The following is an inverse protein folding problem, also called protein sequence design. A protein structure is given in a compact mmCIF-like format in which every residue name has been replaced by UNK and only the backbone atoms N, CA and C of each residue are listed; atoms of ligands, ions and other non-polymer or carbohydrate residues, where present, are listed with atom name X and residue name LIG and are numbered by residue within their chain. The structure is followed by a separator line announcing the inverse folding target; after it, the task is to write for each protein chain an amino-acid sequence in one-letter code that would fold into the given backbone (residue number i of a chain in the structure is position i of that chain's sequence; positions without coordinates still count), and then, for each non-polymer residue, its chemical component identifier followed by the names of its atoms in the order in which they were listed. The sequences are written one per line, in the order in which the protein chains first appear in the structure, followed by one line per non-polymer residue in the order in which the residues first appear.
data_IF_904346595531
#
_entry.id   IF_904346595531
#
_cell.length_a   1.000
_cell.length_b   1.000
_cell.length_c   1.000
_cell.angle_alpha   90.00
_cell.angle_beta   90.00
_cell.angle_gamma   90.00
#
_symmetry.space_group_name_H-M   'P 1'
#
loop_
_entity.id
_entity.type
_entity.pdbx_description
1 polymer ?
#
# COMPACT_ATOMS: atom_id res chain seq x y z
N UNK A 1 -1.52 1.59 4.95
CA UNK A 1 -2.95 2.26 5.25
C UNK A 1 -2.94 3.22 3.96
N UNK A 2 -3.94 2.99 3.40
CA UNK A 2 -4.36 3.79 2.35
C UNK A 2 -5.74 5.18 3.03
N UNK A 3 -5.38 6.38 2.52
CA UNK A 3 -6.33 7.21 2.60
C UNK A 3 -7.25 8.00 1.45
N UNK A 4 -8.12 8.19 1.54
CA UNK A 4 -8.88 8.53 0.03
C UNK A 4 -9.87 9.98 0.55
N UNK A 5 -9.28 11.07 -0.21
CA UNK A 5 -10.17 12.20 -0.30
C UNK A 5 -11.50 12.13 -0.62
N UNK A 6 -12.60 12.30 0.42
CA UNK A 6 -13.83 12.52 -0.17
C UNK A 6 -14.91 11.46 0.59
N UNK A 7 -16.11 11.84 1.38
CA UNK A 7 -17.02 10.81 0.92
C UNK A 7 -16.84 9.86 2.44
N UNK A 8 -16.11 8.84 1.96
CA UNK A 8 -16.66 7.40 2.45
C UNK A 8 -15.10 6.40 2.84
N UNK A 9 -14.24 7.21 3.84
CA UNK A 9 -12.86 6.57 3.94
C UNK A 9 -12.80 5.61 4.69
N UNK A 10 -12.98 4.46 3.86
CA UNK A 10 -12.66 3.22 4.76
C UNK A 10 -11.34 2.69 4.52
N UNK A 11 -10.55 3.29 5.92
CA UNK A 11 -9.04 2.05 5.72
C UNK A 11 -9.07 1.11 6.16
N UNK A 12 -8.75 0.96 4.57
CA UNK A 12 -8.28 -0.92 4.47
C UNK A 12 -7.30 -1.39 5.10
N UNK A 13 -6.22 -2.23 6.19
CA UNK A 13 -5.06 -2.90 6.01
C UNK A 13 -5.02 -4.37 5.09
N UNK A 14 -4.05 -4.54 4.65
CA UNK A 14 -3.69 -5.44 3.87
C UNK A 14 -2.63 -6.84 4.25
N UNK A 15 -2.31 -7.76 4.36
CA UNK A 15 -1.22 -8.23 4.82
C UNK A 15 -1.16 -9.39 3.43
N UNK A 16 -1.15 -8.44 2.60
CA UNK A 16 -1.04 -9.43 1.61
C UNK A 16 0.33 -8.66 0.52
N UNK A 17 0.59 -9.48 0.22
CA UNK A 17 2.01 -9.13 -0.94
C UNK A 17 1.09 -8.81 -2.64
N UNK A 18 0.04 -8.67 -2.83
CA UNK A 18 -0.80 -8.92 -3.82
C UNK A 18 -2.22 -8.10 -3.71
N UNK A 19 -2.97 -6.75 -3.93
CA UNK A 19 -3.56 -5.90 -3.84
C UNK A 19 -4.15 -5.43 -5.09
N UNK A 20 -5.00 -6.17 -5.64
CA UNK A 20 -5.99 -5.55 -6.73
C UNK A 20 -6.97 -4.11 -6.40
N UNK A 21 -6.90 -3.09 -7.18
CA UNK A 21 -7.43 -2.39 -7.63
C UNK A 21 -8.80 -2.15 -8.92
N UNK A 22 -9.50 -1.79 -8.46
CA UNK A 22 -10.58 -1.70 -9.78
C UNK A 22 -11.70 -1.40 -9.18
N UNK A 23 -12.55 -1.19 -10.39
CA UNK A 23 -14.46 -1.45 -10.10
C UNK A 23 -15.16 -2.68 -9.86
N UNK A 24 -14.54 -4.02 -10.22
CA UNK A 24 -14.81 -5.03 -9.69
C UNK A 24 -15.00 -5.31 -8.18
N UNK A 25 -15.94 -5.64 -7.89
CA UNK A 25 -16.43 -5.74 -6.19
C UNK A 25 -14.95 -7.49 -5.97
N UNK A 26 -14.91 -8.64 -6.96
CA UNK A 26 -13.88 -9.23 -6.35
C UNK A 26 -12.24 -8.34 -6.02
N UNK A 27 -12.05 -7.39 -6.66
CA UNK A 27 -10.72 -6.33 -6.10
C UNK A 27 -10.79 -6.12 -4.80
N UNK A 28 -9.81 -5.96 -4.13
CA UNK A 28 -9.55 -6.08 -3.00
C UNK A 28 -9.77 -4.56 -2.42
N UNK A 29 -9.54 -3.50 -3.46
CA UNK A 29 -9.84 -2.12 -3.44
C UNK A 29 -10.97 -2.08 -4.18
N UNK A 30 -12.00 -1.96 -4.19
CA UNK A 30 -13.21 -2.05 -5.41
C UNK A 30 -13.21 -0.63 -4.91
N UNK A 31 -13.42 -0.01 -6.39
CA UNK A 31 -13.64 1.65 -6.26
C UNK A 31 -14.71 1.76 -7.78
N UNK A 32 -16.16 2.35 -6.76
CA UNK A 32 -17.62 2.23 -7.29
C UNK A 32 -17.64 3.52 -8.59
N UNK A 33 -16.82 3.36 -9.34
CA UNK A 33 -16.44 5.06 -10.15
C UNK A 33 -16.39 4.19 -11.38
N UNK A 34 -17.11 5.03 -12.24
CA UNK A 34 -17.02 4.93 -13.59
C UNK A 34 -15.99 5.13 -14.61
N UNK A 35 -14.71 5.70 -14.51
CA UNK A 35 -13.63 6.42 -14.78
C UNK A 35 -12.40 5.21 -14.27
N UNK A 36 -13.32 3.90 -13.39
CA UNK A 36 -11.91 2.99 -13.20
C UNK A 36 -12.63 1.89 -13.98
N UNK A 37 -11.38 1.32 -14.11
CA UNK A 37 -12.03 -0.33 -15.17
C UNK A 37 -11.92 -1.17 -13.94
N UNK A 38 -12.87 -2.74 -14.41
CA UNK A 38 -13.23 -3.60 -13.48
C UNK A 38 -11.59 -3.65 -12.62
N UNK A 39 -10.59 -4.08 -13.24
CA UNK A 39 -9.39 -4.26 -12.85
C UNK A 39 -8.56 -3.22 -13.64
N UNK A 40 -8.14 -2.28 -12.65
CA UNK A 40 -7.38 -1.34 -13.15
C UNK A 40 -5.60 -0.96 -13.08
N UNK A 41 -5.44 -1.05 -11.77
CA UNK A 41 -4.01 -1.50 -11.09
C UNK A 41 -4.01 -2.57 -10.28
N UNK A 42 -2.70 -2.99 -10.05
CA UNK A 42 -1.81 -4.21 -9.31
C UNK A 42 -0.73 -3.65 -8.56
N UNK A 43 -1.16 -3.78 -7.14
CA UNK A 43 0.17 -3.09 -6.42
C UNK A 43 1.02 -4.89 -5.85
N UNK A 44 2.23 -5.12 -6.16
CA UNK A 44 2.49 -6.16 -5.71
C UNK A 44 3.94 -5.79 -4.89
N UNK A 45 4.08 -6.38 -3.88
CA UNK A 45 4.98 -6.14 -2.70
C UNK A 45 6.09 -6.98 -3.49
N UNK A 46 7.41 -6.78 -3.70
CA UNK A 46 8.45 -7.28 -4.21
C UNK A 46 9.53 -7.04 -4.04
N UNK A 47 10.58 -7.45 -3.82
CA UNK A 47 12.20 -7.21 -3.13
C UNK A 47 11.96 -5.98 -2.06
N UNK A 48 10.68 -6.35 -0.73
CA UNK A 48 11.05 -5.56 0.17
C UNK A 48 10.34 -4.45 -0.11
N UNK A 49 9.93 -4.14 -1.58
CA UNK A 49 9.12 -2.43 -1.93
C UNK A 49 7.95 -3.04 -2.66
N UNK A 50 7.01 -2.12 -2.72
CA UNK A 50 5.76 -1.91 -3.36
C UNK A 50 6.07 -1.57 -4.88
N UNK A 51 5.29 -2.03 -5.64
CA UNK A 51 5.56 -2.03 -7.03
C UNK A 51 3.83 -1.82 -7.39
N UNK A 52 3.63 -0.44 -8.26
CA UNK A 52 2.43 -0.73 -9.16
C UNK A 52 2.45 -0.93 -10.53
N UNK A 53 1.63 -1.64 -11.44
CA UNK A 53 1.46 -1.85 -12.47
C UNK A 53 0.12 -1.64 -13.07
N UNK A 54 -0.04 -0.86 -13.99
CA UNK A 54 -1.19 -0.53 -14.62
C UNK A 54 -1.51 -1.53 -15.58
N UNK A 55 -2.83 -2.11 -15.32
CA UNK A 55 -3.76 -2.99 -16.04
C UNK A 55 -4.36 -2.58 -17.05
N UNK A 56 -3.70 -2.24 -17.92
CA UNK A 56 -4.21 -1.21 -19.31
C UNK A 56 -6.03 -0.30 -18.75
N UNK A 57 -5.44 0.01 -18.10
CA UNK A 57 -6.64 1.27 -17.57
C UNK A 57 -6.87 2.16 -18.62
N UNK A 58 -8.51 2.21 -18.52
CA UNK A 58 -8.87 3.33 -19.61
C UNK A 58 -8.45 4.50 -19.24
N UNK A 59 -8.72 5.14 -18.32
CA UNK A 59 -7.82 6.29 -17.96
C UNK A 59 -6.63 6.64 -17.86
N UNK A 60 -6.15 5.21 -17.06
CA UNK A 60 -4.54 5.36 -16.95
C UNK A 60 -4.36 5.13 -15.15
N UNK A 61 -3.51 4.64 -14.88
CA UNK A 61 -2.84 5.04 -13.14
C UNK A 61 -2.14 5.98 -13.43
N UNK A 62 -1.91 7.16 -12.16
CA UNK A 62 -0.74 7.90 -12.18
C UNK A 62 -0.45 7.60 -10.28
N UNK A 63 0.76 8.07 -10.02
CA UNK A 63 1.26 7.91 -9.27
C UNK A 63 2.11 9.52 -8.76
N UNK A 64 1.45 10.17 -7.97
CA UNK A 64 2.32 11.89 -7.71
C UNK A 64 1.85 12.38 -8.92
N UNK A 65 0.63 12.30 -9.71
CA UNK A 65 0.66 13.55 -11.15
C UNK A 65 1.85 12.71 -12.43
N UNK A 66 2.45 11.89 -12.05
CA UNK A 66 3.32 11.13 -12.86
C UNK A 66 2.38 9.72 -13.55
N UNK A 67 1.85 9.57 -14.70
CA UNK A 67 1.55 8.68 -15.90
C UNK A 67 2.47 7.29 -15.04
N UNK A 68 1.62 5.98 -14.72
CA UNK A 68 2.51 4.67 -14.51
C UNK A 68 2.24 3.99 -15.76
N UNK A 69 3.24 4.08 -16.83
CA UNK A 69 3.30 3.10 -18.15
C UNK A 69 3.86 2.07 -18.02
N UNK A 70 4.73 1.77 -16.89
CA UNK A 70 5.54 0.73 -16.80
C UNK A 70 5.40 0.63 -15.00
N UNK A 71 5.66 -1.00 -14.35
CA UNK A 71 5.73 -0.91 -13.23
C UNK A 71 6.96 -0.19 -12.47
N UNK A 72 6.31 0.60 -11.64
CA UNK A 72 6.96 1.66 -10.18
C UNK A 72 7.32 1.31 -9.26
N UNK A 73 7.97 1.80 -8.54
CA UNK A 73 7.93 1.46 -7.06
C UNK A 73 7.39 2.55 -6.36
N UNK A 74 6.58 2.42 -5.72
CA UNK A 74 5.78 3.51 -4.57
C UNK A 74 6.42 3.24 -3.11
N UNK A 75 5.97 4.35 -2.46
CA UNK A 75 6.45 4.66 -1.47
C UNK A 75 5.70 5.08 -0.37
N UNK A 76 5.52 5.42 0.99
CA UNK A 76 4.90 5.65 2.27
C UNK A 76 4.67 7.15 1.67
N UNK A 77 3.51 7.10 1.77
CA UNK A 77 3.20 8.92 1.70
C UNK A 77 2.60 9.52 -0.04
N UNK A 78 3.01 8.46 -0.86
CA UNK A 78 2.65 8.60 -2.31
C UNK A 78 1.18 8.96 -2.55
N UNK A 79 0.87 9.24 -3.09
CA UNK A 79 -0.51 9.26 -4.00
C UNK A 79 -0.77 9.13 -5.39
N UNK A 80 -1.52 8.10 -5.38
CA UNK A 80 -2.34 7.13 -6.27
C UNK A 80 -3.38 7.47 -7.29
N UNK A 81 -3.04 8.20 -8.27
CA UNK A 81 -4.14 8.36 -9.31
C UNK A 81 -5.04 7.17 -9.86
N UNK A 82 -6.65 6.95 -10.19
CA UNK A 82 -6.86 5.44 -10.69
C UNK A 82 -8.08 6.34 -11.52
N UNK A 83 -7.79 7.01 -12.89
CA UNK A 83 -9.10 7.91 -13.19
C UNK A 83 -9.25 8.69 -12.16
N UNK A 84 -10.61 8.99 -11.40
CA UNK A 84 -11.05 9.79 -10.90
C UNK A 84 -11.00 10.10 -9.74
N UNK A 85 -10.19 9.19 -9.32
CA UNK A 85 -10.11 8.92 -7.90
C UNK A 85 -8.54 8.87 -7.20
N UNK A 86 -8.61 9.37 -6.43
CA UNK A 86 -7.35 9.70 -5.38
C UNK A 86 -6.70 8.93 -4.25
N UNK A 87 -6.08 8.03 -4.10
CA UNK A 87 -5.66 7.32 -3.26
C UNK A 87 -3.96 7.46 -2.52
N UNK A 88 -3.99 7.88 -1.15
CA UNK A 88 -3.30 8.30 -0.64
C UNK A 88 -2.29 6.87 -0.04
N UNK A 89 -1.64 6.57 -0.15
CA UNK A 89 -0.76 5.62 -0.01
C UNK A 89 0.05 5.43 1.39
N UNK A 90 0.17 4.95 2.11
CA UNK A 90 0.88 5.11 3.42
C UNK A 90 1.56 3.57 4.13
N UNK A 91 2.69 2.90 3.39
CA UNK A 91 2.92 2.07 4.09
C UNK A 91 3.83 2.23 5.56
N UNK A 92 3.07 2.16 6.38
CA UNK A 92 3.90 1.63 7.78
C UNK A 92 4.33 0.38 7.52
N UNK A 93 5.63 0.45 7.62
CA UNK A 93 7.39 -0.68 7.85
C UNK A 93 6.06 -1.20 9.10
N UNK A 94 5.91 -2.87 9.07
CA UNK A 94 6.06 -3.32 10.13
C UNK A 94 7.41 -3.36 10.12
N UNK A 95 7.66 -2.51 11.01
CA UNK A 95 8.86 -2.49 12.44
C UNK A 95 9.29 -4.05 12.65
N UNK A 96 9.79 -5.08 11.62
CA UNK A 96 10.21 -6.06 12.56
C UNK A 96 11.27 -5.72 13.59
N UNK A 97 10.29 -5.62 14.95
CA UNK A 97 11.09 -5.89 16.21
C UNK A 97 11.82 -6.98 15.70
N UNK A 98 13.26 -6.46 15.56
CA UNK A 98 14.11 -8.23 16.06
C UNK A 98 14.55 -7.71 17.69
N UNK A 99 14.04 -9.13 18.41
CA UNK A 99 14.16 -9.45 19.61
C UNK A 99 15.57 -9.53 19.99
N UNK A 100 15.98 -8.11 20.36
CA UNK A 100 17.00 -7.82 20.42
C UNK A 100 17.52 -8.16 21.57
N UNK A 101 18.31 -9.59 21.78
CA UNK A 101 19.08 -10.13 22.60
C UNK A 101 19.32 -9.67 23.70
N UNK A 102 18.62 -10.30 25.09
CA UNK A 102 19.04 -10.89 26.39
C UNK A 102 20.31 -10.39 26.67
N UNK A 103 19.79 -9.15 27.84
CA UNK A 103 21.27 -9.33 28.70
C UNK A 103 20.16 -9.48 30.13
N UNK A 104 20.50 -10.74 30.44
CA UNK A 104 20.91 -11.13 31.46
C UNK A 104 22.06 -10.77 31.91
N UNK A 105 22.56 -9.91 32.97
CA UNK A 105 23.60 -10.10 33.94
C UNK A 105 22.82 -8.61 34.53
N UNK A 106 22.27 -8.44 35.90
CA UNK A 106 22.68 -7.70 36.96
C UNK A 106 21.94 -8.63 38.32
N UNK A 107 22.09 -9.82 38.87
CA UNK A 107 22.43 -10.57 40.49
C UNK A 107 23.21 -9.25 40.94
N UNK A 108 22.62 -8.68 41.42
CA UNK A 108 23.50 -7.71 42.57
C UNK A 108 24.20 -8.74 44.09
N UNK A 109 25.59 -9.06 43.46
CA UNK A 109 26.10 -9.41 44.78
C UNK A 109 25.76 -8.72 46.20
N UNK A 110 25.16 -8.95 46.87
CA UNK A 110 25.11 -9.29 48.85
C UNK A 110 26.51 -8.63 49.04
N UNK A 111 26.51 -7.55 49.32
CA UNK A 111 27.77 -7.74 50.68
C UNK A 111 27.02 -7.67 51.94
N UNK A 112 27.48 -8.55 52.69
CA UNK A 112 27.57 -8.58 53.79
C UNK A 112 28.64 -9.09 54.51
#
# INVERSE_FOLDING_TARGET
MIKFPGGHGTLRHFNQAAITIGRDPGCDIPLSNDTVSARHAHLIYHHNQWWIEDLASTNGTKLNDTPVSIPTVITSGDELQCGGISLSVSLSENVVIEPTQRLEKRNTSRLQ
#
